data_IF_203853078711
#
_entry.id   IF_203853078711
#
_cell.length_a   1.000
_cell.length_b   1.000
_cell.length_c   1.000
_cell.angle_alpha   90.00
_cell.angle_beta   90.00
_cell.angle_gamma   90.00
#
_symmetry.space_group_name_H-M   'P 1'
#
loop_
_entity.id
_entity.type
_entity.pdbx_description
1 polymer ?
#
# COMPACT_ATOMS: atom_id res chain seq x y z
N UNK A 1 -7.75 -19.92 -22.86
CA UNK A 1 -6.72 -19.53 -23.98
C UNK A 1 -7.36 -17.68 -23.53
N UNK A 2 -7.23 -16.68 -22.68
CA UNK A 2 -7.64 -15.85 -22.24
C UNK A 2 -8.17 -14.53 -22.02
N UNK A 3 -9.37 -14.05 -21.79
CA UNK A 3 -9.58 -12.52 -21.06
C UNK A 3 -9.80 -12.52 -19.75
N UNK A 4 -8.36 -12.17 -19.22
CA UNK A 4 -8.21 -11.45 -18.21
C UNK A 4 -9.24 -10.06 -18.02
N UNK A 5 -10.15 -10.36 -17.42
CA UNK A 5 -11.07 -9.26 -17.40
C UNK A 5 -10.37 -8.12 -15.90
N UNK A 6 -9.59 -7.38 -16.37
CA UNK A 6 -8.72 -6.56 -15.13
C UNK A 6 -9.53 -5.58 -14.34
N UNK A 7 -9.41 -6.44 -13.04
CA UNK A 7 -9.77 -5.77 -11.83
C UNK A 7 -10.08 -4.14 -11.79
N UNK A 8 -10.91 -3.21 -12.12
CA UNK A 8 -11.22 -2.14 -12.47
C UNK A 8 -10.92 -1.18 -11.37
N UNK A 9 -9.34 -1.06 -11.05
CA UNK A 9 -8.84 -0.05 -10.06
C UNK A 9 -9.54 1.48 -10.30
N UNK A 10 -10.15 1.70 -9.96
CA UNK A 10 -10.97 3.20 -10.01
C UNK A 10 -10.24 3.99 -8.52
N UNK A 11 -8.71 4.57 -8.88
CA UNK A 11 -8.04 5.24 -8.50
C UNK A 11 -8.52 6.65 -8.84
N UNK A 12 -9.48 7.10 -8.01
CA UNK A 12 -9.85 8.59 -8.04
C UNK A 12 -9.49 9.75 -7.07
N UNK A 13 -8.91 10.52 -7.05
CA UNK A 13 -8.66 11.18 -6.29
C UNK A 13 -7.99 12.37 -7.01
N UNK A 14 -8.91 13.57 -6.87
CA UNK A 14 -7.87 15.24 -7.42
C UNK A 14 -7.74 15.53 -5.84
N UNK A 15 -7.09 15.72 -5.45
CA UNK A 15 -7.28 17.18 -3.83
C UNK A 15 -8.34 17.30 -3.16
N UNK A 16 -8.62 16.93 -2.34
CA UNK A 16 -9.46 18.48 -1.83
C UNK A 16 -11.05 17.72 -1.14
N UNK A 17 -11.46 16.60 -2.12
CA UNK A 17 -13.48 16.04 -1.64
C UNK A 17 -12.85 14.88 -2.00
N UNK A 18 -14.13 14.34 -2.07
CA UNK A 18 -14.34 12.93 -2.69
C UNK A 18 -15.13 12.73 -3.74
N UNK A 19 -14.84 12.41 -4.61
CA UNK A 19 -15.69 12.24 -5.97
C UNK A 19 -17.26 12.43 -5.52
N UNK A 20 -18.09 12.35 -6.66
CA UNK A 20 -19.16 12.76 -7.16
C UNK A 20 -19.41 11.29 -8.46
N UNK A 21 -19.37 9.93 -7.53
CA UNK A 21 -19.64 8.68 -8.73
C UNK A 21 -21.14 7.94 -8.21
N UNK A 22 -22.19 7.86 -9.57
CA UNK A 22 -22.95 7.11 -9.12
C UNK A 22 -22.51 5.78 -9.24
N UNK A 23 -23.15 4.48 -8.74
CA UNK A 23 -23.17 3.39 -8.38
C UNK A 23 -23.38 2.53 -9.53
N UNK A 24 -22.23 2.17 -10.59
CA UNK A 24 -22.52 1.08 -12.27
C UNK A 24 -23.04 -0.22 -11.28
N UNK A 25 -24.09 -0.69 -11.35
CA UNK A 25 -24.83 -2.19 -11.44
C UNK A 25 -23.23 -3.22 -11.98
N UNK A 26 -22.76 -3.69 -11.29
CA UNK A 26 -21.92 -4.99 -11.98
C UNK A 26 -21.45 -6.02 -10.59
N UNK A 27 -21.98 -7.33 -10.71
CA UNK A 27 -21.68 -7.93 -9.60
C UNK A 27 -20.19 -8.70 -8.92
N UNK A 28 -19.02 -7.52 -9.33
CA UNK A 28 -18.07 -7.65 -8.95
C UNK A 28 -17.82 -6.88 -7.71
N UNK A 29 -17.53 -7.40 -6.71
CA UNK A 29 -16.90 -6.42 -5.18
C UNK A 29 -15.86 -5.67 -5.40
N UNK A 30 -16.35 -4.67 -5.58
CA UNK A 30 -15.10 -3.95 -5.80
C UNK A 30 -14.86 -2.90 -4.96
N UNK A 31 -13.69 -2.77 -4.62
CA UNK A 31 -12.99 -2.02 -2.85
C UNK A 31 -12.58 -0.79 -3.49
N UNK A 32 -13.25 -0.02 -2.41
CA UNK A 32 -12.71 1.97 -2.76
C UNK A 32 -11.69 1.90 -2.26
N UNK A 33 -10.61 2.13 -2.00
CA UNK A 33 -9.55 3.02 -1.23
C UNK A 33 -9.31 4.34 -1.56
N UNK A 34 -8.75 4.75 0.12
CA UNK A 34 -9.01 6.40 0.08
C UNK A 34 -7.41 6.94 0.72
N UNK A 35 -7.11 7.90 0.54
CA UNK A 35 -5.61 8.17 1.31
C UNK A 35 -5.92 9.18 2.91
N UNK A 36 -5.32 9.13 3.43
CA UNK A 36 -5.35 9.59 4.75
C UNK A 36 -5.24 11.37 4.25
N UNK A 37 -5.96 12.35 5.04
CA UNK A 37 -6.39 13.70 4.93
C UNK A 37 -7.54 14.18 3.78
N UNK A 38 -8.39 13.00 3.41
CA UNK A 38 -9.47 13.00 2.51
C UNK A 38 -10.50 13.04 3.48
N UNK A 39 -11.83 14.27 3.36
CA UNK A 39 -13.03 14.35 4.42
C UNK A 39 -14.15 13.68 3.52
N UNK A 40 -15.34 12.79 4.35
CA UNK A 40 -16.24 12.87 3.79
C UNK A 40 -16.58 11.02 3.06
N UNK A 41 -15.47 10.41 3.97
CA UNK A 41 -15.58 8.88 3.42
C UNK A 41 -16.07 8.30 4.72
N UNK A 42 -16.69 7.11 4.48
CA UNK A 42 -17.27 6.08 5.26
C UNK A 42 -17.16 4.88 4.97
N UNK A 43 -17.29 3.80 5.81
CA UNK A 43 -17.08 2.35 5.78
C UNK A 43 -17.81 2.11 4.01
N UNK A 44 -18.25 2.49 3.23
CA UNK A 44 -18.51 2.38 1.60
C UNK A 44 -18.65 3.87 1.42
N UNK A 45 -18.64 3.47 -0.57
CA UNK A 45 -18.73 4.46 -1.24
C UNK A 45 -19.50 3.84 -2.48
N UNK A 46 -20.19 4.52 -2.72
CA UNK A 46 -21.22 3.99 -3.81
C UNK A 46 -21.85 3.03 -3.86
N UNK A 47 -22.21 2.12 -2.30
CA UNK A 47 -22.79 0.76 -2.39
C UNK A 47 -21.75 -0.23 -2.13
N UNK A 48 -20.04 0.18 -2.43
CA UNK A 48 -19.13 -1.10 -2.27
C UNK A 48 -18.28 -0.38 -1.19
N UNK A 49 -17.33 -1.41 -0.31
CA UNK A 49 -16.87 -1.35 0.81
C UNK A 49 -15.98 -0.37 0.79
N UNK A 50 -15.32 0.34 1.46
CA UNK A 50 -14.56 1.90 1.53
C UNK A 50 -13.25 1.67 2.45
N UNK A 51 -11.78 1.52 2.21
CA UNK A 51 -10.47 1.14 3.06
C UNK A 51 -9.70 2.61 3.15
N UNK A 52 -9.40 2.68 4.36
CA UNK A 52 -8.36 4.07 4.16
C UNK A 52 -6.49 3.02 3.87
N UNK A 53 -6.18 3.75 2.49
CA UNK A 53 -4.91 3.15 2.51
C UNK A 53 -3.69 4.11 3.36
N UNK A 54 -3.15 3.58 4.49
CA UNK A 54 -2.30 3.96 5.62
C UNK A 54 -1.29 3.41 5.65
N UNK A 55 -0.49 2.98 4.78
CA UNK A 55 0.77 2.04 5.54
C UNK A 55 1.58 2.84 5.79
N UNK A 56 2.32 3.11 7.37
CA UNK A 56 3.47 3.23 7.71
C UNK A 56 4.41 2.53 8.63
N UNK A 57 5.30 3.04 8.65
CA UNK A 57 6.46 2.09 9.90
C UNK A 57 6.05 2.43 11.01
N UNK A 58 5.91 1.29 11.70
CA UNK A 58 6.13 1.43 13.39
C UNK A 58 7.62 1.75 13.16
N UNK A 59 7.81 2.76 14.80
CA UNK A 59 8.57 3.21 15.43
C UNK A 59 8.70 2.22 17.18
N UNK A 60 9.13 0.90 16.73
CA UNK A 60 9.33 -0.01 17.36
C UNK A 60 10.80 -0.16 17.55
N UNK A 61 10.96 -1.64 18.03
CA UNK A 61 12.39 -1.97 18.03
C UNK A 61 12.20 -3.07 16.64
N UNK A 62 11.79 -3.42 16.03
CA UNK A 62 11.71 -4.16 14.94
C UNK A 62 12.51 -3.43 13.73
N UNK A 63 12.58 -1.73 13.49
CA UNK A 63 12.54 -0.81 13.12
C UNK A 63 14.13 -0.60 12.85
N UNK A 64 14.73 -1.19 11.86
CA UNK A 64 16.32 -1.02 11.91
C UNK A 64 17.10 -2.62 11.51
N UNK A 65 18.34 -2.56 11.82
CA UNK A 65 18.94 -4.10 11.37
C UNK A 65 18.49 -5.11 12.24
N UNK A 66 18.09 -6.04 12.40
CA UNK A 66 17.92 -7.31 13.15
C UNK A 66 18.21 -8.49 12.46
N UNK A 67 19.11 -9.66 12.59
CA UNK A 67 19.55 -10.76 12.52
C UNK A 67 20.62 -10.45 10.97
N UNK A 68 21.20 -9.22 11.02
CA UNK A 68 21.98 -8.83 10.25
C UNK A 68 21.34 -8.44 8.67
N UNK A 69 19.43 -8.31 8.99
CA UNK A 69 18.88 -7.31 7.51
C UNK A 69 18.28 -6.52 8.28
N UNK A 70 18.54 -5.17 7.47
CA UNK A 70 17.30 -4.10 7.55
C UNK A 70 16.29 -4.81 7.42
N UNK A 71 14.88 -4.61 8.14
CA UNK A 71 13.42 -4.41 8.50
C UNK A 71 13.11 -3.48 9.30
N UNK A 72 11.28 -3.69 9.04
CA UNK A 72 10.38 -2.77 10.16
C UNK A 72 9.39 -3.49 10.29
N UNK A 73 8.51 -3.17 11.00
CA UNK A 73 6.46 -3.44 11.12
C UNK A 73 6.47 -2.50 10.16
N UNK A 74 5.43 -2.89 9.25
CA UNK A 74 4.69 -1.96 8.52
C UNK A 74 2.96 -2.20 9.21
N UNK A 75 2.67 -1.28 9.36
CA UNK A 75 1.06 -0.47 10.06
C UNK A 75 0.38 0.02 8.99
N UNK A 76 -1.02 -0.43 9.33
CA UNK A 76 -1.92 0.49 8.38
C UNK A 76 -3.51 -0.71 8.46
N UNK A 77 -3.97 0.38 7.65
CA UNK A 77 -5.48 -0.51 8.13
C UNK A 77 -5.40 -2.16 7.07
N UNK A 78 -6.22 -2.80 8.37
CA UNK A 78 -5.94 -4.79 7.55
C UNK A 78 -6.71 -4.80 6.11
N UNK A 79 -6.22 -5.78 6.15
CA UNK A 79 -5.97 -6.07 4.24
C UNK A 79 -5.73 -5.09 3.23
N UNK A 80 -5.41 -3.84 3.38
CA UNK A 80 -5.14 -3.08 2.81
C UNK A 80 -3.79 -3.54 1.51
N UNK A 81 -3.41 -3.63 0.11
CA UNK A 81 -2.31 -4.17 -0.37
C UNK A 81 -1.38 -3.23 -0.52
N UNK A 82 -0.27 -3.32 -0.68
CA UNK A 82 0.79 -2.73 -0.21
C UNK A 82 2.38 -2.96 -0.72
N UNK A 83 2.96 -2.27 -1.82
CA UNK A 83 4.25 -2.64 -2.28
C UNK A 83 5.05 -1.80 -1.76
N UNK A 84 6.29 -2.49 -1.38
CA UNK A 84 7.56 -1.52 -0.74
C UNK A 84 8.59 -1.86 -1.31
N UNK A 85 8.88 -0.88 -1.95
CA UNK A 85 10.13 -0.52 -3.01
C UNK A 85 11.33 -0.09 -2.32
N UNK A 86 12.59 -0.13 -2.92
CA UNK A 86 13.81 0.38 -2.46
C UNK A 86 14.65 0.55 -3.64
N UNK A 87 15.35 1.77 -3.16
CA UNK A 87 16.93 2.45 -4.30
C UNK A 87 17.69 2.82 -3.30
N UNK A 88 18.83 2.42 -4.18
CA UNK A 88 20.54 3.17 -3.81
C UNK A 88 20.55 4.34 -4.03
N UNK A 89 19.44 5.34 -4.86
CA UNK A 89 20.01 6.60 -5.51
C UNK A 89 19.09 6.91 -5.06
N UNK A 90 18.05 8.46 -4.44
CA UNK A 90 16.74 8.86 -4.59
C UNK A 90 16.46 9.88 -6.12
N UNK A 91 17.86 9.77 -6.72
CA UNK A 91 17.81 10.73 -7.91
C UNK A 91 17.43 9.68 -8.98
N UNK A 92 17.79 8.35 -9.02
CA UNK A 92 17.48 7.36 -9.88
C UNK A 92 16.28 7.25 -9.66
N UNK A 93 15.25 7.00 -11.02
CA UNK A 93 13.84 6.48 -11.05
C UNK A 93 13.78 4.47 -11.14
N UNK A 94 15.06 4.81 -10.63
CA UNK A 94 15.17 2.82 -10.31
C UNK A 94 14.67 2.54 -9.08
N UNK A 95 13.47 1.67 -8.66
CA UNK A 95 13.01 1.08 -7.85
C UNK A 95 12.53 -0.14 -7.64
N UNK A 96 13.48 -1.38 -6.82
CA UNK A 96 13.42 -2.63 -6.84
C UNK A 96 12.51 -3.32 -5.70
N UNK A 97 11.81 -3.97 -6.11
CA UNK A 97 10.45 -4.30 -5.30
C UNK A 97 11.16 -5.41 -4.02
N UNK A 98 10.81 -4.83 -2.63
CA UNK A 98 11.35 -5.35 -1.06
C UNK A 98 10.34 -6.50 -1.28
N UNK A 99 9.06 -6.01 -1.35
CA UNK A 99 7.88 -6.98 -0.29
C UNK A 99 6.67 -6.18 -1.44
N UNK A 100 5.47 -7.37 -1.56
CA UNK A 100 4.34 -6.77 -2.23
C UNK A 100 3.33 -8.21 -1.65
N UNK A 101 2.45 -7.47 -0.71
CA UNK A 101 1.56 -8.27 -0.09
C UNK A 101 0.37 -7.29 0.43
N UNK A 102 -0.72 -7.64 1.23
CA UNK A 102 -1.39 -7.03 1.85
C UNK A 102 -0.97 -7.09 3.46
N UNK A 103 -1.25 -6.07 4.02
CA UNK A 103 -1.25 -5.70 5.86
C UNK A 103 -2.26 -6.73 6.36
N UNK A 104 -1.69 -7.56 6.83
CA UNK A 104 -2.29 -8.61 7.97
C UNK A 104 -3.47 -8.32 8.42
N UNK A 105 -4.47 -9.45 9.31
CA UNK A 105 -5.90 -8.71 9.83
C UNK A 105 -6.05 -7.95 11.36
N UNK A 106 -4.20 -8.30 11.64
CA UNK A 106 -4.09 -7.75 12.69
C UNK A 106 -3.78 -6.51 12.80
N UNK A 107 -3.47 -6.01 11.47
CA UNK A 107 -3.09 -4.26 10.69
C UNK A 107 -1.62 -4.71 10.66
N UNK A 108 -1.21 -5.67 10.78
CA UNK A 108 0.50 -5.05 10.69
C UNK A 108 1.07 -6.29 9.69
N UNK A 109 2.07 -5.61 8.95
CA UNK A 109 3.49 -6.74 8.34
C UNK A 109 4.84 -6.65 8.24
N UNK A 110 5.15 -8.01 8.49
CA UNK A 110 6.99 -7.23 8.67
C UNK A 110 7.53 -7.42 7.17
N UNK A 111 7.99 -6.05 7.32
CA UNK A 111 9.14 -5.86 5.92
C UNK A 111 10.94 -6.45 6.40
N UNK A 112 11.03 -7.04 5.62
CA UNK A 112 12.77 -7.31 5.49
C UNK A 112 13.14 -7.45 4.28
N UNK A 113 14.29 -6.72 3.90
CA UNK A 113 15.32 -6.48 2.43
C UNK A 113 16.23 -7.48 2.49
N UNK A 114 16.34 -8.47 1.88
CA UNK A 114 17.20 -9.13 1.88
C UNK A 114 18.56 -8.74 0.75
N UNK A 115 18.48 -7.84 0.44
CA UNK A 115 19.45 -6.69 -0.20
C UNK A 115 20.28 -5.32 0.64
N UNK A 116 19.56 -5.44 1.74
CA UNK A 116 19.98 -4.42 2.68
C UNK A 116 21.65 -4.52 2.54
N UNK A 117 22.29 -5.32 3.40
CA UNK A 117 23.82 -5.55 3.56
C UNK A 117 24.71 -5.57 1.88
N UNK A 118 23.97 -5.66 0.58
CA UNK A 118 24.64 -5.61 -0.26
C UNK A 118 24.84 -3.93 -0.68
N UNK A 119 24.27 -2.79 -0.44
CA UNK A 119 24.39 -2.09 -0.29
C UNK A 119 24.18 -0.53 0.44
N UNK A 120 25.60 0.31 0.71
CA UNK A 120 25.59 0.76 1.56
C UNK A 120 25.07 1.75 2.21
N UNK A 121 23.78 2.05 1.36
CA UNK A 121 22.58 3.16 1.66
C UNK A 121 21.34 2.64 1.00
N UNK A 122 20.00 2.45 1.10
CA UNK A 122 18.76 2.17 0.62
C UNK A 122 17.64 3.01 1.15
N UNK A 123 16.96 3.60 0.31
CA UNK A 123 15.64 4.58 0.49
C UNK A 123 14.34 3.68 0.23
N UNK A 124 13.33 3.58 1.04
CA UNK A 124 12.12 3.04 0.71
C UNK A 124 10.85 3.73 0.52
N UNK A 125 10.17 3.12 -0.21
CA UNK A 125 8.66 3.58 -0.10
C UNK A 125 8.08 3.08 -0.56
N UNK A 126 6.39 3.62 0.24
CA UNK A 126 5.27 2.41 0.34
C UNK A 126 4.50 2.88 -1.05
N UNK A 127 4.18 2.15 -2.10
CA UNK A 127 3.18 2.36 -3.29
C UNK A 127 1.90 1.46 -2.90
N UNK A 128 1.18 2.28 -4.45
CA UNK A 128 -0.08 0.63 -4.17
C UNK A 128 0.54 -0.45 -5.45
N UNK A 129 0.32 -1.39 -5.12
CA UNK A 129 0.91 -2.25 -6.19
C UNK A 129 0.87 -2.46 -7.52
#
# INVERSE_FOLDING_TARGET
MPAVGGAALQLTNRPGRKPSGAASGGFCKSLVYYLPGTSGWSSSFGGRPALLWNPAPAADAAFGFLDGLFGFTLTGTALIPVRVQATTNLRSAVWSSVTNTAIGAAGTVDVRDPESTAHAARFYRFVWP
#
